data_IF_797239169482
#
_entry.id   IF_797239169482
#
_cell.length_a   1.000
_cell.length_b   1.000
_cell.length_c   1.000
_cell.angle_alpha   90.00
_cell.angle_beta   90.00
_cell.angle_gamma   90.00
#
_symmetry.space_group_name_H-M   'P 1'
#
loop_
_entity.id
_entity.type
_entity.pdbx_description
1 polymer ?
#
# COMPACT_ATOMS: atom_id res chain seq x y z
N UNK A 1 -41.41 44.45 30.65
CA UNK A 1 -42.94 44.48 31.00
C UNK A 1 -43.36 44.36 29.73
N UNK A 2 -43.54 43.06 28.73
CA UNK A 2 -44.54 43.33 27.70
C UNK A 2 -44.71 41.62 27.19
N UNK A 3 -46.11 41.14 28.20
CA UNK A 3 -46.76 40.17 27.97
C UNK A 3 -47.32 40.08 26.54
N UNK A 4 -47.33 39.16 25.91
CA UNK A 4 -48.54 38.61 24.66
C UNK A 4 -48.45 36.77 24.88
N UNK A 5 -49.97 36.29 25.54
CA UNK A 5 -50.28 35.35 26.08
C UNK A 5 -51.09 35.25 24.33
N UNK A 6 -50.48 33.36 24.18
CA UNK A 6 -51.01 32.72 23.22
C UNK A 6 -52.78 32.28 23.08
N UNK A 7 -53.31 32.22 22.14
CA UNK A 7 -54.32 31.31 21.86
C UNK A 7 -54.31 30.71 20.62
N UNK A 8 -54.65 29.11 21.00
CA UNK A 8 -54.16 28.14 20.05
C UNK A 8 -55.29 27.78 18.90
N UNK A 9 -54.96 27.56 17.62
CA UNK A 9 -55.99 26.16 17.40
C UNK A 9 -55.11 25.33 16.80
N UNK A 10 -56.12 23.76 17.19
CA UNK A 10 -55.54 22.61 16.88
C UNK A 10 -55.78 22.13 15.48
N UNK A 11 -55.14 21.81 14.55
CA UNK A 11 -55.42 20.88 13.39
C UNK A 11 -54.23 19.60 13.16
N UNK A 12 -55.01 18.68 12.97
CA UNK A 12 -54.53 16.88 12.84
C UNK A 12 -53.83 16.65 11.57
N UNK A 13 -52.95 15.81 11.48
CA UNK A 13 -52.32 15.18 10.29
C UNK A 13 -51.55 13.73 10.55
N UNK A 14 -52.20 12.87 9.97
CA UNK A 14 -52.00 11.72 9.10
C UNK A 14 -50.33 11.14 9.10
N UNK A 15 -50.48 9.88 9.50
CA UNK A 15 -49.26 8.96 9.52
C UNK A 15 -48.56 8.95 7.68
N UNK A 16 -47.08 9.14 8.11
CA UNK A 16 -46.24 8.18 6.98
C UNK A 16 -44.71 8.64 7.74
N UNK A 17 -44.44 7.05 7.62
CA UNK A 17 -42.94 6.63 8.19
C UNK A 17 -42.00 6.95 7.16
N UNK A 18 -41.34 8.40 7.99
CA UNK A 18 -39.69 8.23 7.23
C UNK A 18 -39.16 9.32 8.28
N UNK A 19 -38.32 8.46 9.15
CA UNK A 19 -37.69 9.10 10.23
C UNK A 19 -36.16 9.59 10.22
N UNK A 20 -36.00 10.88 9.55
CA UNK A 20 -34.64 11.64 9.56
C UNK A 20 -33.97 11.33 10.98
N UNK A 21 -33.03 10.72 10.94
CA UNK A 21 -31.79 11.02 12.71
C UNK A 21 -31.06 12.48 12.59
N UNK A 22 -32.11 13.46 13.08
CA UNK A 22 -31.06 14.76 13.54
C UNK A 22 -30.93 14.31 15.26
N UNK A 23 -29.77 14.32 15.25
CA UNK A 23 -28.67 14.06 16.38
C UNK A 23 -29.05 15.39 17.72
N UNK A 24 -29.99 14.99 18.48
CA UNK A 24 -30.20 15.63 20.17
C UNK A 24 -28.94 15.16 20.85
N UNK A 25 -27.85 15.79 21.49
CA UNK A 25 -26.94 15.06 22.33
C UNK A 25 -28.04 15.58 23.94
N UNK A 26 -28.15 14.60 24.87
CA UNK A 26 -28.97 14.94 26.25
C UNK A 26 -27.60 14.00 26.99
N UNK A 27 -26.85 14.26 27.70
CA UNK A 27 -25.88 13.85 28.98
C UNK A 27 -26.75 13.92 29.91
N UNK A 28 -26.84 12.71 30.31
CA UNK A 28 -26.81 12.42 32.28
C UNK A 28 -26.99 10.88 32.06
N UNK A 29 -26.10 10.52 32.91
CA UNK A 29 -26.02 8.85 32.75
C UNK A 29 -27.07 8.34 33.63
N UNK A 30 -27.72 7.89 33.53
CA UNK A 30 -28.00 6.00 34.25
C UNK A 30 -28.16 4.99 33.59
N UNK A 31 -27.20 3.97 33.87
CA UNK A 31 -26.85 2.96 33.93
C UNK A 31 -28.37 1.94 33.62
N UNK A 32 -28.37 1.74 31.90
CA UNK A 32 -29.16 0.66 31.84
C UNK A 32 -29.05 -0.41 31.67
N UNK A 33 -28.76 -1.44 32.20
CA UNK A 33 -28.82 -2.94 31.98
C UNK A 33 -29.48 -3.31 30.83
N UNK A 34 -29.35 -3.63 30.04
CA UNK A 34 -30.59 -4.23 28.96
C UNK A 34 -30.23 -5.83 29.52
N UNK A 35 -31.49 -6.26 30.20
CA UNK A 35 -31.62 -7.52 30.45
C UNK A 35 -32.58 -7.80 29.15
N UNK A 36 -31.76 -8.93 27.98
CA UNK A 36 -32.87 -9.64 27.35
C UNK A 36 -33.37 -10.73 28.17
N UNK A 37 -34.75 -10.50 28.39
CA UNK A 37 -35.70 -11.46 28.92
C UNK A 37 -36.00 -12.84 27.38
N UNK A 38 -34.97 -13.82 27.32
CA UNK A 38 -35.60 -14.68 26.75
C UNK A 38 -36.34 -16.39 27.17
N UNK A 39 -36.95 -16.86 27.02
CA UNK A 39 -37.63 -17.70 28.35
C UNK A 39 -36.59 -19.01 28.20
N UNK A 40 -35.77 -19.49 28.91
CA UNK A 40 -35.42 -20.91 28.69
C UNK A 40 -36.07 -22.02 29.28
N UNK A 41 -35.95 -23.15 28.19
CA UNK A 41 -36.26 -24.75 28.59
C UNK A 41 -35.82 -24.82 29.55
N UNK A 42 -36.66 -25.67 30.56
CA UNK A 42 -36.13 -26.36 31.77
C UNK A 42 -35.13 -27.43 30.91
N UNK A 43 -34.15 -27.49 32.03
CA UNK A 43 -33.06 -28.90 31.55
C UNK A 43 -32.96 -29.27 32.68
N UNK A 44 -33.26 -30.54 33.59
CA UNK A 44 -32.92 -30.89 34.96
C UNK A 44 -31.37 -31.17 35.30
N UNK A 45 -30.52 -30.45 36.16
CA UNK A 45 -29.32 -30.94 36.47
C UNK A 45 -29.56 -31.95 37.24
N UNK A 46 -28.53 -33.38 37.02
CA UNK A 46 -28.32 -34.73 37.76
C UNK A 46 -27.10 -34.61 38.19
N UNK A 47 -26.64 -34.34 39.03
CA UNK A 47 -25.49 -34.58 40.57
C UNK A 47 -24.27 -35.38 39.78
N UNK A 48 -23.51 -34.91 39.71
CA UNK A 48 -21.80 -35.78 39.24
C UNK A 48 -21.41 -36.31 40.31
N UNK A 49 -20.76 -37.77 40.48
CA UNK A 49 -19.78 -38.57 41.64
C UNK A 49 -18.86 -38.77 40.63
N UNK A 50 -17.78 -39.18 41.18
CA UNK A 50 -16.70 -39.21 40.86
C UNK A 50 -15.77 -40.25 40.74
N UNK A 51 -14.88 -40.75 39.74
CA UNK A 51 -14.72 -42.16 39.96
C UNK A 51 -14.83 -43.12 38.45
N UNK A 52 -14.18 -42.98 37.32
CA UNK A 52 -13.93 -43.30 36.70
C UNK A 52 -12.54 -43.83 35.63
N UNK A 53 -11.74 -44.43 35.21
CA UNK A 53 -10.81 -44.25 34.46
C UNK A 53 -11.40 -44.55 32.83
N UNK A 54 -10.20 -43.54 31.35
CA UNK A 54 -10.98 -43.47 30.42
C UNK A 54 -10.45 -44.83 30.02
N UNK A 55 -11.16 -45.51 28.61
CA UNK A 55 -11.01 -46.62 28.41
C UNK A 55 -10.14 -46.87 26.54
N UNK A 56 -9.22 -47.57 26.50
CA UNK A 56 -8.44 -47.93 25.51
C UNK A 56 -8.41 -47.54 23.88
N UNK A 57 -7.33 -46.52 23.41
CA UNK A 57 -7.72 -46.59 21.97
C UNK A 57 -7.27 -47.76 21.12
N UNK A 58 -8.14 -47.68 19.53
CA UNK A 58 -8.11 -48.85 19.14
C UNK A 58 -7.23 -48.66 18.11
N UNK A 59 -6.57 -49.55 17.26
CA UNK A 59 -5.42 -49.04 16.37
C UNK A 59 -6.36 -50.24 15.07
N UNK A 60 -5.60 -48.82 13.76
CA UNK A 60 -5.35 -49.44 12.69
C UNK A 60 -7.18 -50.19 11.67
N UNK A 61 -6.87 -49.76 10.03
CA UNK A 61 -7.17 -50.19 9.33
C UNK A 61 -8.43 -49.81 8.21
N UNK A 62 -8.10 -49.84 6.81
CA UNK A 62 -8.76 -48.97 5.77
C UNK A 62 -10.48 -49.68 6.06
N UNK A 63 -10.71 -48.64 5.16
CA UNK A 63 -11.88 -48.92 4.42
C UNK A 63 -11.97 -47.55 3.24
N UNK A 64 -12.25 -48.12 2.32
CA UNK A 64 -12.36 -47.41 0.82
C UNK A 64 -13.78 -46.84 0.44
N UNK A 65 -13.95 -45.64 0.54
CA UNK A 65 -15.82 -45.31 0.29
C UNK A 65 -15.74 -44.30 0.10
N UNK A 66 -16.20 -43.84 -1.47
CA UNK A 66 -17.12 -43.33 -1.54
C UNK A 66 -16.86 -41.06 -1.65
N UNK A 67 -16.75 -41.26 -2.67
CA UNK A 67 -16.75 -39.46 -3.11
C UNK A 67 -18.33 -38.54 -2.93
N UNK A 68 -18.39 -37.85 -1.95
CA UNK A 68 -19.26 -36.73 -2.23
C UNK A 68 -18.22 -35.43 -2.53
N UNK A 69 -18.08 -34.93 -3.27
CA UNK A 69 -17.39 -33.23 -3.89
C UNK A 69 -18.21 -32.46 -3.37
N UNK A 70 -17.78 -31.35 -2.95
CA UNK A 70 -18.25 -29.97 -2.39
C UNK A 70 -18.26 -29.01 -3.66
N UNK A 71 -19.19 -28.35 -4.17
CA UNK A 71 -19.19 -27.68 -5.21
C UNK A 71 -18.32 -27.03 -6.09
N UNK A 72 -17.41 -27.16 -6.73
CA UNK A 72 -16.44 -26.45 -7.84
C UNK A 72 -17.44 -24.83 -7.77
N UNK A 73 -16.57 -23.78 -7.16
CA UNK A 73 -16.58 -22.70 -7.54
C UNK A 73 -16.39 -22.25 -8.98
N UNK A 74 -16.82 -21.75 -9.76
CA UNK A 74 -16.40 -21.27 -11.18
C UNK A 74 -14.94 -21.02 -11.27
N UNK A 75 -14.25 -20.95 -12.04
CA UNK A 75 -12.98 -20.54 -12.38
C UNK A 75 -13.25 -18.98 -12.87
N UNK A 76 -12.52 -18.40 -12.52
CA UNK A 76 -12.21 -16.98 -12.18
C UNK A 76 -11.78 -16.92 -13.87
N UNK A 77 -12.70 -15.88 -14.86
CA UNK A 77 -11.94 -16.15 -16.58
C UNK A 77 -11.22 -15.45 -16.42
N UNK A 78 -10.22 -15.62 -17.17
CA UNK A 78 -9.34 -14.82 -17.30
C UNK A 78 -9.61 -13.37 -18.01
N UNK A 79 -9.40 -11.98 -17.57
CA UNK A 79 -9.87 -10.76 -18.14
C UNK A 79 -8.32 -10.66 -19.00
N UNK A 80 -8.60 -11.50 -20.49
CA UNK A 80 -7.55 -10.57 -21.25
C UNK A 80 -8.57 -9.64 -21.83
N UNK A 81 -7.74 -8.55 -21.68
CA UNK A 81 -7.51 -7.21 -22.45
C UNK A 81 -7.70 -6.02 -21.62
N UNK A 82 -6.34 -5.81 -20.77
CA UNK A 82 -6.12 -4.70 -20.28
C UNK A 82 -5.80 -3.79 -21.77
N UNK A 83 -6.32 -2.66 -22.11
CA UNK A 83 -6.48 -2.02 -22.97
C UNK A 83 -5.16 -0.64 -22.57
N UNK A 84 -4.43 -0.34 -23.17
CA UNK A 84 -3.31 0.34 -23.60
C UNK A 84 -3.32 2.33 -22.57
N UNK A 85 -4.28 1.84 -21.57
CA UNK A 85 -5.17 3.35 -20.94
C UNK A 85 -4.82 3.56 -19.49
N UNK A 86 -3.89 1.87 -18.46
CA UNK A 86 -3.46 2.35 -16.91
C UNK A 86 -2.26 3.01 -16.72
N UNK A 87 -1.00 2.92 -17.69
CA UNK A 87 -0.02 3.89 -17.64
C UNK A 87 0.39 5.00 -17.91
N UNK A 88 -1.03 5.26 -18.77
CA UNK A 88 -0.69 6.74 -19.07
C UNK A 88 -1.32 7.99 -18.40
N UNK A 89 -2.29 7.42 -17.42
CA UNK A 89 -2.75 8.28 -16.49
C UNK A 89 -2.32 8.60 -15.10
N UNK A 90 -0.98 8.03 -14.96
CA UNK A 90 -0.30 8.83 -13.71
C UNK A 90 0.84 10.02 -14.22
N UNK A 91 0.69 10.42 -15.66
CA UNK A 91 1.41 11.47 -16.04
C UNK A 91 0.20 12.60 -16.53
N UNK A 92 -0.67 12.85 -16.10
CA UNK A 92 -1.72 13.33 -16.96
C UNK A 92 -2.38 14.28 -15.89
N UNK A 93 -1.88 14.13 -14.50
CA UNK A 93 -2.26 15.06 -13.65
C UNK A 93 -1.15 16.02 -12.98
N UNK A 94 0.07 16.38 -14.16
CA UNK A 94 1.03 17.34 -14.09
C UNK A 94 2.11 17.78 -15.22
N UNK A 95 0.98 18.02 -16.08
CA UNK A 95 2.10 18.88 -17.19
C UNK A 95 0.98 19.68 -17.99
N UNK A 96 0.80 21.13 -17.48
CA UNK A 96 0.10 22.11 -18.10
C UNK A 96 1.35 22.20 -19.23
N UNK A 97 1.01 22.08 -20.56
CA UNK A 97 1.67 22.82 -22.44
C UNK A 97 3.12 22.40 -22.08
N UNK A 98 3.49 21.50 -23.41
CA UNK A 98 4.43 21.31 -24.36
C UNK A 98 5.70 20.40 -23.69
N UNK A 99 6.20 19.65 -24.42
CA UNK A 99 6.04 19.71 -26.58
C UNK A 99 6.56 18.16 -26.58
N UNK A 100 6.61 16.85 -27.37
CA UNK A 100 6.76 17.73 -28.84
C UNK A 100 6.32 16.21 -29.42
N UNK A 101 5.40 16.49 -30.38
CA UNK A 101 4.92 14.87 -31.27
C UNK A 101 5.53 15.33 -32.63
N UNK A 102 6.62 14.28 -32.55
CA UNK A 102 7.41 13.81 -33.73
C UNK A 102 6.69 12.39 -34.25
N UNK A 103 6.26 12.73 -35.48
CA UNK A 103 5.69 11.85 -36.40
C UNK A 103 5.59 12.55 -37.87
N UNK A 104 6.32 11.88 -38.78
CA UNK A 104 5.93 12.30 -40.30
C UNK A 104 4.52 11.76 -40.87
N UNK A 105 3.85 12.24 -41.58
CA UNK A 105 2.83 11.99 -42.53
C UNK A 105 3.03 12.48 -43.90
N UNK A 106 3.59 11.60 -44.99
CA UNK A 106 4.20 11.96 -46.66
C UNK A 106 2.74 12.67 -47.21
N UNK A 107 2.48 13.64 -48.00
CA UNK A 107 1.52 13.71 -48.86
C UNK A 107 2.41 14.63 -49.81
N UNK A 108 2.05 14.39 -51.30
CA UNK A 108 2.69 14.76 -52.18
C UNK A 108 1.93 16.08 -52.59
N UNK A 109 2.96 17.14 -53.14
CA UNK A 109 3.42 17.79 -54.16
C UNK A 109 1.82 18.75 -55.30
N UNK A 110 1.66 19.60 -55.43
CA UNK A 110 2.95 20.44 -56.48
C UNK A 110 3.09 22.14 -55.67
N UNK A 111 4.63 22.14 -56.51
CA UNK A 111 5.38 23.60 -56.76
C UNK A 111 4.34 24.92 -57.02
N UNK A 112 4.61 26.29 -56.18
CA UNK A 112 5.38 27.65 -56.81
C UNK A 112 5.86 28.23 -56.09
N UNK A 113 7.08 28.51 -57.06
CA UNK A 113 8.24 29.71 -56.08
C UNK A 113 7.09 30.84 -55.94
N UNK A 114 7.63 31.88 -54.68
CA UNK A 114 8.04 33.34 -54.81
C UNK A 114 8.74 33.14 -53.57
N UNK A 115 10.34 34.25 -53.81
CA UNK A 115 11.26 34.96 -52.99
C UNK A 115 10.51 36.05 -52.13
N UNK A 116 10.27 36.32 -50.81
CA UNK A 116 10.96 37.54 -49.84
C UNK A 116 11.11 37.36 -48.64
N UNK A 117 11.80 37.89 -48.16
CA UNK A 117 11.75 38.28 -46.63
C UNK A 117 12.15 39.46 -46.35
N UNK A 118 10.81 39.77 -44.95
CA UNK A 118 12.12 40.80 -44.10
C UNK A 118 11.25 40.28 -43.04
N UNK A 119 12.17 40.64 -41.78
CA UNK A 119 12.59 41.37 -40.42
C UNK A 119 11.04 40.87 -39.33
N UNK A 120 11.12 40.61 -38.15
CA UNK A 120 10.72 40.66 -37.32
C UNK A 120 9.34 41.60 -36.66
N UNK A 121 8.49 40.93 -35.93
CA UNK A 121 6.97 41.22 -35.08
C UNK A 121 6.39 40.11 -33.99
N UNK A 122 7.22 40.90 -33.03
CA UNK A 122 5.93 40.62 -32.02
C UNK A 122 5.41 39.35 -31.32
N UNK A 123 6.14 38.79 -30.59
CA UNK A 123 5.77 37.53 -29.95
C UNK A 123 4.22 37.44 -28.81
N UNK A 124 3.24 36.87 -29.86
CA UNK A 124 2.19 36.61 -28.94
C UNK A 124 2.00 35.95 -27.84
N UNK A 125 1.55 35.95 -26.71
CA UNK A 125 1.69 35.05 -25.71
C UNK A 125 0.04 35.22 -25.46
N UNK A 126 -0.53 33.65 -25.41
CA UNK A 126 -1.44 33.74 -24.96
C UNK A 126 -1.99 33.72 -23.40
N UNK A 127 -2.68 35.10 -22.81
CA UNK A 127 -2.88 34.42 -21.27
C UNK A 127 -3.60 33.13 -21.01
N UNK A 128 -3.11 32.29 -20.39
CA UNK A 128 -3.82 31.45 -19.32
C UNK A 128 -4.39 32.24 -18.11
N UNK A 129 -5.23 32.70 -18.10
CA UNK A 129 -5.76 33.27 -16.95
C UNK A 129 -6.71 32.34 -16.35
N UNK A 130 -5.97 30.95 -15.43
CA UNK A 130 -7.42 30.43 -14.80
C UNK A 130 -7.41 31.86 -13.96
N UNK A 131 -9.25 32.06 -13.66
CA UNK A 131 -9.41 33.04 -12.54
C UNK A 131 -9.30 32.12 -11.25
N UNK A 132 -8.19 32.96 -10.67
CA UNK A 132 -7.50 32.89 -9.26
C UNK A 132 -8.51 33.25 -8.31
N UNK A 133 -9.60 32.13 -8.11
CA UNK A 133 -10.81 32.98 -7.15
C UNK A 133 -9.99 32.91 -5.59
N UNK A 134 -10.04 34.53 -5.60
CA UNK A 134 -9.25 35.50 -4.28
C UNK A 134 -10.22 34.66 -2.94
N UNK A 135 -8.98 33.82 -2.05
CA UNK A 135 -9.28 33.41 -1.12
C UNK A 135 -9.65 34.64 -0.04
N UNK A 136 -10.22 35.11 0.32
CA UNK A 136 -10.73 36.03 0.98
C UNK A 136 -9.52 36.10 2.07
N UNK A 137 -9.37 37.30 2.12
CA UNK A 137 -7.78 37.83 3.35
C UNK A 137 -8.30 37.56 4.86
N UNK A 138 -9.44 37.48 5.05
CA UNK A 138 -9.97 36.62 6.02
C UNK A 138 -10.25 35.38 6.61
N UNK A 139 -9.74 35.18 5.53
CA UNK A 139 -9.84 33.27 5.62
C UNK A 139 -8.19 32.91 5.10
N UNK A 140 -7.49 33.48 5.02
CA UNK A 140 -5.65 33.66 5.31
C UNK A 140 -5.37 33.73 6.64
N UNK A 141 -5.08 32.24 7.46
CA UNK A 141 -4.16 32.16 8.72
C UNK A 141 -2.91 31.85 8.77
N UNK A 142 -2.32 32.86 9.47
CA UNK A 142 -0.71 32.85 9.62
C UNK A 142 -0.62 31.14 9.89
N UNK A 143 0.47 30.30 9.56
CA UNK A 143 1.02 29.54 9.96
C UNK A 143 1.09 29.21 11.31
N UNK A 144 0.46 28.17 11.34
CA UNK A 144 0.97 27.67 13.13
C UNK A 144 2.26 27.74 13.58
N UNK A 145 2.25 29.05 14.40
CA UNK A 145 3.80 28.81 14.38
C UNK A 145 3.93 30.60 15.06
N UNK A 146 3.41 31.30 14.63
CA UNK A 146 3.63 32.86 14.26
C UNK A 146 2.33 33.68 15.18
N UNK A 147 2.23 33.08 15.99
CA UNK A 147 1.24 34.22 17.35
C UNK A 147 0.87 33.22 18.59
N UNK A 148 2.17 33.28 19.25
CA UNK A 148 1.69 32.87 21.07
C UNK A 148 0.54 34.08 21.99
N UNK A 149 -0.05 34.64 20.92
CA UNK A 149 -1.14 35.95 21.37
C UNK A 149 -2.10 35.75 21.16
N UNK A 150 -2.86 34.91 21.36
CA UNK A 150 -4.45 34.81 21.61
C UNK A 150 -4.73 35.83 22.83
N UNK A 151 -4.87 37.03 22.58
CA UNK A 151 -5.62 37.65 23.59
C UNK A 151 -6.57 37.40 23.99
N UNK A 152 -6.62 36.87 25.35
CA UNK A 152 -8.30 36.31 26.16
C UNK A 152 -8.36 34.75 26.18
N UNK A 153 -9.10 34.70 27.57
CA UNK A 153 -9.33 32.98 27.41
C UNK A 153 -10.29 32.88 26.04
N UNK A 154 -9.88 31.96 25.34
CA UNK A 154 -11.08 31.40 24.49
C UNK A 154 -12.53 30.55 25.38
N UNK A 155 -13.24 30.72 24.90
CA UNK A 155 -14.05 29.65 26.33
C UNK A 155 -14.29 28.39 25.49
N UNK A 156 -13.06 27.94 24.71
CA UNK A 156 -12.81 26.30 24.24
C UNK A 156 -11.78 26.38 24.73
N UNK A 157 -10.67 25.05 24.81
CA UNK A 157 -9.35 24.63 24.85
C UNK A 157 -9.20 22.95 23.75
N UNK A 158 -9.12 23.15 22.92
CA UNK A 158 -9.13 22.48 21.79
C UNK A 158 -7.71 21.35 21.82
N UNK A 159 -6.40 22.25 22.26
CA UNK A 159 -5.24 21.70 23.04
C UNK A 159 -5.42 20.67 23.92
N UNK A 160 -6.85 21.01 25.03
CA UNK A 160 -6.86 20.47 26.39
C UNK A 160 -6.91 18.55 26.21
N UNK A 161 -7.19 18.05 24.49
CA UNK A 161 -7.58 16.57 24.34
C UNK A 161 -5.93 16.05 24.84
N UNK A 162 -4.72 16.44 24.44
CA UNK A 162 -3.16 16.36 24.99
C UNK A 162 -2.97 16.00 26.14
N UNK A 163 -4.00 16.37 26.82
CA UNK A 163 -4.13 16.26 28.06
C UNK A 163 -4.14 14.48 28.56
N UNK A 164 -4.96 13.60 27.55
CA UNK A 164 -5.19 12.47 27.16
C UNK A 164 -4.59 12.10 26.27
N UNK A 165 -2.99 12.09 26.29
CA UNK A 165 -2.54 11.74 25.02
C UNK A 165 -2.83 12.40 23.48
N UNK A 166 -1.39 11.82 22.37
CA UNK A 166 -1.95 12.19 21.18
C UNK A 166 -2.47 11.30 20.41
N UNK A 167 -3.73 11.40 19.54
CA UNK A 167 -4.28 10.42 18.90
C UNK A 167 -3.78 9.83 17.75
N UNK A 168 -2.48 10.09 17.35
CA UNK A 168 -1.88 9.65 16.21
C UNK A 168 -1.61 10.78 14.54
N UNK A 169 -1.12 10.17 13.71
CA UNK A 169 -0.38 9.24 13.78
C UNK A 169 0.90 8.39 14.21
N UNK A 170 0.81 7.17 14.75
CA UNK A 170 1.78 6.51 15.31
C UNK A 170 2.38 5.63 14.13
N UNK A 171 3.94 6.00 13.79
CA UNK A 171 4.78 5.25 13.27
C UNK A 171 5.60 4.27 13.64
N UNK A 172 4.99 3.02 14.08
CA UNK A 172 5.83 1.92 14.53
C UNK A 172 7.10 1.79 14.39
N UNK A 173 7.97 2.02 14.43
CA UNK A 173 9.49 1.92 13.77
C UNK A 173 10.30 0.70 14.56
N UNK A 174 10.66 -0.11 13.62
CA UNK A 174 11.37 -1.08 14.06
C UNK A 174 13.01 -1.39 13.27
N UNK A 175 13.70 -1.00 13.93
CA UNK A 175 15.26 -0.96 13.94
C UNK A 175 15.73 -3.11 13.82
N UNK A 176 15.82 -3.40 12.54
CA UNK A 176 16.65 -4.85 12.90
C UNK A 176 17.90 -4.87 12.38
N UNK A 177 18.48 -6.20 12.55
CA UNK A 177 20.37 -6.35 11.92
C UNK A 177 19.82 -6.12 10.16
N UNK A 178 18.70 -6.65 9.79
CA UNK A 178 18.67 -6.68 8.00
C UNK A 178 17.67 -5.53 7.67
N UNK A 179 17.53 -4.84 8.21
CA UNK A 179 15.99 -3.41 7.96
C UNK A 179 15.83 -2.93 9.12
N UNK A 180 15.19 -1.44 8.64
CA UNK A 180 14.66 -0.55 9.40
C UNK A 180 13.26 -0.55 8.78
N UNK A 181 12.12 -0.25 9.49
CA UNK A 181 10.90 -0.82 9.05
C UNK A 181 10.26 0.75 9.81
N UNK A 182 9.15 0.77 8.91
CA UNK A 182 8.19 1.89 9.82
C UNK A 182 6.61 1.52 10.07
N UNK A 183 5.16 0.90 10.57
CA UNK A 183 4.53 0.09 10.04
C UNK A 183 3.59 0.64 10.42
N UNK A 184 2.45 0.50 9.41
CA UNK A 184 1.00 1.50 9.65
C UNK A 184 0.09 -0.08 10.32
N UNK A 185 -0.75 1.11 11.27
CA UNK A 185 -1.01 0.04 12.47
C UNK A 185 -2.69 0.21 11.94
N UNK A 186 -3.26 0.73 10.75
CA UNK A 186 -4.61 0.70 10.40
C UNK A 186 -4.79 -0.27 8.82
N UNK A 187 -3.34 -0.16 8.34
CA UNK A 187 -3.77 -1.28 6.70
C UNK A 187 -2.95 -2.75 7.77
N UNK A 188 -2.22 -2.76 9.02
CA UNK A 188 -1.33 -4.17 9.12
C UNK A 188 -0.37 -4.39 7.98
N UNK A 189 0.19 -3.19 7.45
CA UNK A 189 1.58 -3.44 6.29
C UNK A 189 2.62 -2.50 6.85
N UNK A 190 3.81 -2.57 6.38
CA UNK A 190 4.68 -1.39 6.81
C UNK A 190 4.55 -0.42 5.80
N UNK A 191 4.31 1.15 6.25
CA UNK A 191 4.55 2.12 5.32
C UNK A 191 5.22 2.22 4.10
N UNK A 192 6.52 1.76 4.79
CA UNK A 192 7.92 1.26 4.03
C UNK A 192 8.79 0.55 4.78
N UNK A 193 9.71 -0.39 4.01
CA UNK A 193 10.67 -0.78 4.95
C UNK A 193 12.03 -0.63 3.81
N UNK A 194 13.03 0.14 5.09
CA UNK A 194 14.44 -0.14 3.81
C UNK A 194 15.54 -0.91 4.34
N UNK A 195 16.43 -1.57 3.04
CA UNK A 195 17.37 -2.47 3.25
C UNK A 195 18.24 -1.53 2.15
N UNK A 196 19.60 -2.10 2.66
CA UNK A 196 20.70 -2.17 2.11
C UNK A 196 21.80 -3.54 2.06
N UNK A 197 21.78 -3.03 0.47
CA UNK A 197 23.17 -4.38 0.21
C UNK A 197 24.07 -4.11 -0.27
N UNK A 198 25.45 -4.92 -0.27
CA UNK A 198 26.55 -4.58 -0.81
C UNK A 198 27.27 -5.85 -1.27
N UNK A 199 28.50 -5.32 -2.23
CA UNK A 199 28.98 -6.97 -2.82
C UNK A 199 28.95 -7.99 -1.70
N UNK A 200 30.13 -7.14 -0.31
CA UNK A 200 29.99 -8.23 0.79
C UNK A 200 28.91 -9.09 1.69
N UNK A 201 28.01 -7.79 1.67
CA UNK A 201 26.67 -8.44 2.18
C UNK A 201 25.83 -10.04 1.56
N UNK A 202 26.03 -9.89 0.06
CA UNK A 202 25.70 -10.53 -0.86
C UNK A 202 26.65 -11.65 -1.24
N UNK A 203 28.08 -11.87 -0.60
CA UNK A 203 28.67 -12.87 -0.69
C UNK A 203 28.48 -13.74 0.41
N UNK A 204 28.33 -13.47 1.44
CA UNK A 204 28.25 -14.29 2.66
C UNK A 204 26.78 -14.95 2.73
N UNK A 205 27.16 -15.91 2.91
CA UNK A 205 26.11 -17.67 3.39
C UNK A 205 25.55 -18.29 4.27
N UNK A 206 25.80 -17.19 5.85
CA UNK A 206 25.91 -17.53 7.13
C UNK A 206 24.17 -18.02 7.29
N UNK A 207 23.29 -17.44 6.52
CA UNK A 207 21.87 -17.43 6.76
C UNK A 207 21.52 -18.68 6.15
N UNK A 208 20.41 -20.21 6.53
CA UNK A 208 19.87 -20.56 5.58
C UNK A 208 18.23 -20.50 5.95
N UNK A 209 17.53 -20.14 5.03
CA UNK A 209 16.15 -19.56 4.78
C UNK A 209 15.42 -20.77 5.64
N UNK A 210 15.43 -22.26 5.14
CA UNK A 210 15.01 -24.02 5.81
C UNK A 210 15.18 -23.56 7.12
N UNK A 211 15.65 -22.59 8.08
CA UNK A 211 15.74 -22.15 9.44
C UNK A 211 14.62 -21.40 10.04
N UNK A 212 14.31 -20.15 8.87
CA UNK A 212 13.36 -19.50 9.74
C UNK A 212 11.96 -19.57 9.16
N UNK A 213 10.82 -19.14 10.13
CA UNK A 213 9.35 -19.11 10.38
C UNK A 213 8.56 -17.71 10.20
N UNK A 214 7.54 -17.70 9.72
CA UNK A 214 7.08 -16.49 9.90
C UNK A 214 6.43 -16.07 11.19
N UNK A 215 6.53 -14.65 11.74
CA UNK A 215 6.24 -14.78 13.28
C UNK A 215 5.22 -13.69 13.35
N UNK A 216 4.57 -13.62 13.97
CA UNK A 216 4.23 -12.56 14.57
C UNK A 216 4.76 -11.43 15.37
N UNK A 217 4.70 -10.19 15.04
CA UNK A 217 5.57 -9.52 15.79
C UNK A 217 5.02 -8.58 16.96
N UNK A 218 5.54 -8.97 18.03
CA UNK A 218 5.05 -8.62 19.57
C UNK A 218 5.24 -7.59 20.17
N UNK A 219 6.63 -6.69 19.10
CA UNK A 219 6.53 -5.33 19.73
C UNK A 219 5.28 -4.40 18.91
N UNK A 220 4.49 -4.91 17.99
CA UNK A 220 3.34 -4.24 17.26
C UNK A 220 2.02 -4.34 18.79
N UNK A 221 1.11 -3.26 19.64
CA UNK A 221 -0.16 -3.93 20.20
C UNK A 221 -0.91 -4.63 19.04
N UNK A 222 -1.38 -5.58 19.89
CA UNK A 222 -2.06 -7.05 19.28
C UNK A 222 -3.28 -6.45 18.73
N UNK A 223 -4.15 -5.46 18.96
CA UNK A 223 -5.35 -4.64 17.92
C UNK A 223 -4.58 -4.18 16.76
N UNK A 224 -3.64 -3.70 16.49
CA UNK A 224 -3.05 -3.35 15.69
C UNK A 224 -1.79 -4.22 14.57
N UNK A 225 -2.06 -5.69 15.20
CA UNK A 225 -1.26 -6.75 14.67
C UNK A 225 -1.44 -7.46 13.43
N UNK A 226 -1.18 -7.84 12.60
CA UNK A 226 -1.03 -8.84 11.63
C UNK A 226 -0.96 -9.91 12.23
N UNK A 227 -1.72 -11.01 11.90
CA UNK A 227 -1.50 -12.85 12.75
C UNK A 227 -1.13 -13.61 11.56
N UNK A 228 -1.24 -14.78 12.05
CA UNK A 228 -0.50 -15.95 11.01
C UNK A 228 -1.75 -16.22 10.47
N UNK A 229 -3.30 -16.33 11.09
CA UNK A 229 -4.06 -16.67 10.64
C UNK A 229 -4.72 -15.65 9.55
N UNK A 230 -4.12 -14.57 9.28
CA UNK A 230 -5.38 -13.58 8.50
C UNK A 230 -4.67 -14.31 7.00
N UNK A 231 -3.52 -14.98 6.78
CA UNK A 231 -3.08 -15.31 5.67
C UNK A 231 -3.46 -16.32 5.19
N UNK A 232 -3.77 -17.43 6.54
CA UNK A 232 -4.63 -18.63 5.96
C UNK A 232 -5.37 -18.94 4.91
N UNK A 233 -5.63 -19.48 4.03
CA UNK A 233 -6.63 -19.65 3.19
C UNK A 233 -6.85 -17.91 2.73
N UNK A 234 -6.31 -17.29 2.50
CA UNK A 234 -6.57 -16.09 2.12
C UNK A 234 -6.88 -15.79 0.42
N UNK A 235 -5.76 -16.66 -0.10
CA UNK A 235 -5.31 -16.68 -1.14
C UNK A 235 -3.93 -15.81 -1.48
N UNK A 236 -3.89 -15.19 -0.77
CA UNK A 236 -2.39 -14.50 -0.97
C UNK A 236 -1.39 -14.90 -0.25
N UNK A 237 0.07 -14.55 -0.97
CA UNK A 237 1.25 -14.96 -0.04
C UNK A 237 1.58 -14.24 0.83
N UNK A 238 2.46 -14.13 1.98
CA UNK A 238 3.06 -13.90 3.20
C UNK A 238 4.06 -13.10 2.14
N UNK A 239 4.00 -12.10 1.47
CA UNK A 239 5.05 -11.27 0.49
C UNK A 239 5.82 -10.99 1.45
N UNK A 240 7.55 -10.36 0.86
CA UNK A 240 8.30 -9.77 1.63
C UNK A 240 8.56 -8.46 1.58
N UNK A 241 8.91 -7.22 1.85
CA UNK A 241 9.57 -6.30 1.45
C UNK A 241 11.03 -6.34 1.34
N UNK A 242 11.69 -6.75 2.86
CA UNK A 242 13.29 -6.68 2.77
C UNK A 242 13.19 -8.60 2.21
N UNK A 243 13.66 -9.04 1.41
CA UNK A 243 13.45 -10.23 1.00
C UNK A 243 14.59 -10.99 1.73
N UNK A 244 14.23 -12.40 2.27
CA UNK A 244 15.49 -13.25 2.85
C UNK A 244 16.39 -13.40 2.24
N UNK A 245 16.31 -13.16 1.26
CA UNK A 245 18.20 -13.72 -0.18
C UNK A 245 18.61 -12.49 0.21
N UNK A 246 18.55 -11.39 0.70
CA UNK A 246 19.58 -10.15 0.51
C UNK A 246 19.89 -10.00 2.09
N UNK A 247 19.35 -11.12 3.20
CA UNK A 247 20.16 -11.29 4.21
C UNK A 247 20.84 -12.52 4.70
N UNK A 248 21.22 -13.13 3.80
CA UNK A 248 22.23 -14.46 3.90
C UNK A 248 23.79 -14.38 4.27
N UNK A 249 23.86 -13.03 4.98
CA UNK A 249 25.07 -12.90 5.28
C UNK A 249 24.82 -13.28 7.06
N UNK A 250 23.51 -13.45 7.63
CA UNK A 250 23.90 -13.55 8.91
C UNK A 250 22.15 -14.32 8.82
N UNK A 251 21.96 -15.63 9.92
CA UNK A 251 20.88 -16.48 10.89
C UNK A 251 19.50 -15.40 11.24
N UNK A 252 20.51 -14.66 12.18
CA UNK A 252 19.64 -14.06 12.95
C UNK A 252 18.77 -12.56 11.50
N UNK A 253 19.44 -11.79 11.17
CA UNK A 253 19.36 -10.84 9.57
C UNK A 253 18.18 -11.50 9.17
N UNK A 254 18.12 -12.73 8.50
CA UNK A 254 16.98 -13.37 7.97
C UNK A 254 16.01 -13.87 8.62
N UNK A 255 16.00 -14.47 10.01
CA UNK A 255 15.23 -14.68 10.36
C UNK A 255 14.18 -12.92 10.97
N UNK A 256 14.64 -12.26 11.36
CA UNK A 256 13.85 -10.87 11.34
C UNK A 256 13.15 -10.52 9.98
N UNK A 257 13.50 -10.91 8.99
CA UNK A 257 12.68 -10.74 7.70
C UNK A 257 11.26 -11.36 7.46
N UNK A 258 10.49 -12.30 8.47
CA UNK A 258 10.38 -13.08 8.73
C UNK A 258 8.64 -12.97 9.42
N UNK A 259 9.37 -11.85 10.01
CA UNK A 259 8.12 -10.61 10.97
C UNK A 259 7.10 -10.12 10.14
N UNK A 260 5.90 -10.47 10.41
CA UNK A 260 4.77 -10.18 9.66
C UNK A 260 4.65 -8.48 9.52
N UNK A 261 5.17 -7.77 10.30
CA UNK A 261 5.39 -6.34 10.00
C UNK A 261 6.70 -6.00 8.78
N UNK A 262 7.19 -7.03 8.26
CA UNK A 262 7.87 -6.97 7.14
C UNK A 262 6.93 -7.63 5.96
N UNK A 263 5.48 -8.14 6.22
CA UNK A 263 4.88 -8.38 4.58
C UNK A 263 3.65 -7.94 4.58
N UNK A 264 3.43 -7.93 3.45
CA UNK A 264 2.22 -7.29 2.95
C UNK A 264 1.34 -8.80 2.07
N UNK A 265 -0.19 -8.76 2.14
CA UNK A 265 -0.91 -9.69 1.11
C UNK A 265 -0.15 -9.44 -0.48
N UNK A 266 0.10 -10.62 -0.98
CA UNK A 266 0.79 -10.61 -2.36
C UNK A 266 0.47 -11.67 -3.32
N UNK A 267 0.02 -11.22 -4.67
CA UNK A 267 -0.62 -12.30 -5.30
C UNK A 267 0.95 -12.97 -5.33
N UNK A 268 0.41 -14.64 -5.69
CA UNK A 268 1.46 -15.68 -5.53
C UNK A 268 2.13 -16.11 -6.50
N UNK A 269 1.73 -16.64 -7.50
CA UNK A 269 2.06 -17.03 -8.87
C UNK A 269 1.80 -15.92 -9.87
N UNK A 270 2.65 -15.70 -10.79
CA UNK A 270 2.78 -14.54 -11.45
C UNK A 270 3.48 -13.44 -10.65
N UNK A 271 3.25 -12.90 -10.00
CA UNK A 271 4.36 -11.75 -9.06
C UNK A 271 4.65 -12.16 -7.95
N UNK A 272 4.48 -12.70 -6.63
CA UNK A 272 5.42 -12.75 -5.75
C UNK A 272 6.74 -13.70 -5.63
N UNK A 273 6.01 -14.87 -6.26
CA UNK A 273 6.93 -15.94 -6.81
C UNK A 273 7.73 -15.91 -7.94
N UNK A 274 7.29 -15.22 -9.11
CA UNK A 274 7.89 -14.67 -10.06
C UNK A 274 7.97 -13.08 -10.10
N UNK A 275 7.71 -12.40 -11.24
CA UNK A 275 8.07 -11.05 -11.51
C UNK A 275 8.88 -9.80 -10.44
N UNK A 276 8.15 -10.28 -9.44
CA UNK A 276 8.57 -9.77 -7.83
C UNK A 276 9.54 -10.28 -7.73
N UNK A 277 9.86 -11.90 -7.86
CA UNK A 277 11.58 -12.24 -6.98
C UNK A 277 12.23 -11.53 -8.13
N UNK A 278 12.22 -11.33 -9.69
CA UNK A 278 13.23 -10.96 -10.64
C UNK A 278 12.89 -10.00 -10.53
N UNK A 279 12.67 -9.06 -10.14
CA UNK A 279 12.68 -7.73 -9.46
C UNK A 279 13.35 -7.28 -8.52
N UNK A 280 13.70 -8.22 -7.90
CA UNK A 280 14.79 -8.12 -6.02
C UNK A 280 15.48 -8.70 -6.65
N UNK A 281 16.15 -9.85 -7.90
CA UNK A 281 17.47 -10.06 -8.38
C UNK A 281 18.09 -8.95 -9.28
N UNK A 282 17.19 -8.23 -10.19
CA UNK A 282 17.81 -7.11 -10.54
C UNK A 282 18.64 -6.23 -9.71
N UNK A 283 17.48 -6.16 -7.86
CA UNK A 283 18.42 -5.12 -7.22
C UNK A 283 19.63 -5.95 -7.09
N UNK A 284 20.14 -6.85 -6.63
CA UNK A 284 21.04 -7.50 -5.77
C UNK A 284 21.73 -7.22 -7.38
N UNK A 285 21.66 -7.64 -8.26
CA UNK A 285 22.88 -7.75 -9.61
C UNK A 285 23.47 -5.91 -9.47
N UNK A 286 22.58 -4.75 -8.96
CA UNK A 286 22.99 -3.27 -8.90
C UNK A 286 24.64 -3.45 -8.32
N UNK A 287 24.58 -4.36 -7.45
CA UNK A 287 25.50 -4.78 -6.72
C UNK A 287 27.21 -5.26 -7.04
N UNK A 288 27.39 -5.30 -8.78
CA UNK A 288 28.09 -5.49 -10.01
C UNK A 288 28.47 -4.05 -10.34
N UNK A 289 27.52 -3.49 -9.98
CA UNK A 289 28.19 -1.92 -10.82
C UNK A 289 28.17 -0.90 -9.62
N UNK A 290 27.63 -1.21 -8.43
CA UNK A 290 27.58 -0.05 -7.26
C UNK A 290 28.21 -0.49 -6.01
N UNK A 291 28.96 -0.24 -5.44
CA UNK A 291 29.61 -1.08 -4.01
C UNK A 291 28.24 -0.84 -3.11
N UNK A 292 27.49 0.08 -3.54
CA UNK A 292 26.72 0.59 -2.15
C UNK A 292 24.55 0.42 -3.01
N UNK A 293 23.77 -0.60 -2.58
CA UNK A 293 22.74 -0.06 -3.46
C UNK A 293 21.75 0.08 -1.70
N UNK A 294 20.52 1.13 -1.88
CA UNK A 294 19.61 0.92 -0.73
C UNK A 294 18.01 0.93 -1.18
N UNK A 295 17.50 0.51 -0.95
CA UNK A 295 16.37 0.01 -1.40
C UNK A 295 15.03 0.93 -0.44
N UNK A 296 14.05 1.23 -0.80
CA UNK A 296 13.11 1.55 -0.16
C UNK A 296 11.86 0.78 -0.35
N UNK A 297 10.90 -0.60 -0.14
CA UNK A 297 10.42 -0.88 -0.51
C UNK A 297 8.91 -0.54 0.40
N UNK A 298 7.32 -0.53 -0.42
CA UNK A 298 5.98 -0.43 0.20
C UNK A 298 5.17 -0.64 -0.28
N UNK A 299 3.83 -0.96 0.26
CA UNK A 299 2.86 -1.15 -0.65
C UNK A 299 2.13 0.41 -1.04
N UNK A 300 0.89 0.21 -1.90
CA UNK A 300 0.81 1.13 -2.09
C UNK A 300 -1.36 1.12 -2.96
N UNK A 301 -1.93 1.93 -2.32
CA UNK A 301 -3.79 1.90 -2.72
C UNK A 301 -4.04 3.20 -4.09
N UNK A 302 -3.52 2.92 -5.12
CA UNK A 302 -3.98 3.86 -5.92
C UNK A 302 -5.12 3.69 -6.33
N UNK A 303 -5.69 5.06 -6.89
CA UNK A 303 -7.27 5.07 -7.33
C UNK A 303 -7.22 4.72 -9.14
N UNK A 304 -8.38 4.10 -9.11
CA UNK A 304 -9.05 3.95 -10.20
C UNK A 304 -10.15 4.65 -10.24
N UNK A 305 -10.68 5.09 -11.94
CA UNK A 305 -11.58 5.60 -11.85
C UNK A 305 -12.42 4.71 -12.73
N UNK A 306 -13.45 4.72 -12.15
CA UNK A 306 -14.72 4.01 -12.49
C UNK A 306 -15.53 4.41 -13.45
N UNK A 307 -15.85 3.66 -14.53
CA UNK A 307 -16.10 3.86 -15.72
C UNK A 307 -17.82 4.02 -15.53
N UNK A 308 -18.43 3.91 -15.31
CA UNK A 308 -20.05 4.25 -14.63
C UNK A 308 -20.44 5.01 -14.36
N UNK A 309 -19.63 6.07 -13.73
CA UNK A 309 -19.75 7.15 -13.20
C UNK A 309 -18.25 8.25 -13.19
N UNK A 310 -17.63 7.91 -13.95
CA UNK A 310 -16.33 8.62 -13.83
C UNK A 310 -15.39 9.42 -12.96
N UNK A 311 -15.98 8.77 -11.45
CA UNK A 311 -15.35 9.15 -10.77
C UNK A 311 -14.11 8.10 -10.25
N UNK A 312 -13.21 8.69 -9.67
CA UNK A 312 -11.88 7.85 -8.56
C UNK A 312 -12.29 7.37 -7.37
N UNK A 313 -12.14 6.41 -7.65
CA UNK A 313 -11.96 5.51 -6.38
C UNK A 313 -10.87 4.63 -5.55
N UNK A 314 -10.35 4.81 -4.75
CA UNK A 314 -10.04 3.85 -4.13
C UNK A 314 -10.16 2.70 -3.50
N UNK A 315 -9.50 1.74 -4.30
CA UNK A 315 -10.78 0.16 -3.56
C UNK A 315 -9.71 -0.83 -3.67
N UNK A 316 -9.83 -2.19 -2.20
CA UNK A 316 -9.05 -2.76 -1.89
C UNK A 316 -9.43 -4.09 -1.08
N UNK A 317 -9.17 -4.93 -1.24
CA UNK A 317 -9.55 -5.96 -0.34
C UNK A 317 -8.74 -5.79 0.98
N UNK A 318 -9.90 -5.99 2.08
CA UNK A 318 -8.85 -6.44 3.12
C UNK A 318 -9.37 -8.12 4.20
N UNK A 319 -8.77 -8.79 4.11
CA UNK A 319 -8.32 -9.97 4.27
C UNK A 319 -8.49 -10.70 5.93
N UNK A 320 -8.70 -11.37 6.31
CA UNK A 320 -8.69 -11.98 7.79
C UNK A 320 -10.30 -12.79 7.79
N UNK A 321 -10.27 -13.83 8.72
CA UNK A 321 -10.50 -14.85 9.33
C UNK A 321 -10.62 -15.36 10.73
N UNK A 322 -11.74 -14.46 11.08
CA UNK A 322 -13.12 -14.58 11.37
C UNK A 322 -13.58 -12.64 10.86
N UNK A 323 -12.65 -12.03 11.10
CA UNK A 323 -13.04 -10.87 10.37
C UNK A 323 -11.84 -10.19 10.13
N UNK A 324 -12.00 -9.16 8.74
CA UNK A 324 -11.04 -8.43 8.15
C UNK A 324 -10.16 -7.75 9.08
N UNK A 325 -8.99 -7.67 8.41
CA UNK A 325 -7.49 -7.38 9.37
C UNK A 325 -6.79 -6.72 8.52
N UNK A 326 -6.63 -6.86 7.40
CA UNK A 326 -4.86 -6.83 6.87
C UNK A 326 -5.50 -6.50 5.33
N UNK A 327 -5.49 -4.79 4.86
CA UNK A 327 -5.34 -4.58 3.61
C UNK A 327 -4.14 -5.71 2.67
N UNK A 328 -4.79 -5.51 1.37
CA UNK A 328 -3.88 -5.98 0.05
C UNK A 328 -3.94 -4.75 -0.57
N UNK A 329 -2.83 -4.74 -0.88
CA UNK A 329 -2.30 -3.57 -1.35
C UNK A 329 -2.81 -3.43 -3.22
N UNK A 330 -2.91 -2.38 -3.43
CA UNK A 330 -3.43 -2.86 -5.13
C UNK A 330 -1.84 -2.63 -6.10
N UNK A 331 -0.94 -1.94 -5.58
CA UNK A 331 0.37 -2.05 -6.46
C UNK A 331 1.53 -2.19 -4.57
N UNK A 332 2.63 -2.49 -5.24
CA UNK A 332 4.07 -2.36 -4.99
C UNK A 332 5.15 -0.99 -5.41
N UNK A 333 5.67 -0.47 -4.30
CA UNK A 333 7.02 -0.04 -5.26
C UNK A 333 8.55 -0.12 -4.59
N UNK A 334 8.89 -0.07 -5.34
CA UNK A 334 11.20 0.31 -4.73
C UNK A 334 11.21 1.14 -5.46
N UNK A 335 11.82 2.04 -4.37
CA UNK A 335 12.39 3.44 -4.56
C UNK A 335 14.61 2.76 -4.42
N UNK A 336 14.94 3.05 -5.41
CA UNK A 336 16.43 2.39 -5.33
C UNK A 336 17.48 3.41 -5.62
N UNK A 337 18.35 3.50 -4.52
CA UNK A 337 19.24 4.16 -4.22
C UNK A 337 20.43 3.78 -4.73
N UNK A 338 21.05 3.70 -5.55
CA UNK A 338 22.71 2.79 -5.91
C UNK A 338 23.56 4.48 -6.17
N UNK A 339 24.67 3.94 -4.84
CA UNK A 339 25.74 4.81 -5.01
C UNK A 339 27.38 4.15 -5.86
N UNK A 340 28.03 5.40 -6.43
CA UNK A 340 29.19 5.17 -6.93
C UNK A 340 30.43 5.04 -5.65
N UNK A 341 30.14 4.69 -4.28
CA UNK A 341 31.01 4.71 -3.56
C UNK A 341 31.83 5.76 -3.19
N UNK A 342 31.77 7.21 -3.47
CA UNK A 342 32.76 7.92 -2.99
C UNK A 342 32.04 9.47 -2.50
N UNK A 343 32.64 9.59 -1.52
CA UNK A 343 32.06 10.51 -0.95
C UNK A 343 31.07 11.81 -1.13
N UNK A 344 30.20 12.03 -1.20
CA UNK A 344 29.78 13.28 -1.60
C UNK A 344 29.01 13.22 -3.46
N UNK A 345 29.70 11.31 -4.26
CA UNK A 345 29.28 11.15 -5.34
C UNK A 345 27.82 11.24 -5.80
N UNK A 346 27.94 10.65 -7.09
CA UNK A 346 26.82 10.68 -7.38
C UNK A 346 25.89 9.28 -7.59
N UNK A 347 24.32 9.37 -7.07
CA UNK A 347 23.58 8.26 -6.68
C UNK A 347 22.94 7.96 -8.00
N UNK A 348 22.21 6.76 -8.42
CA UNK A 348 21.72 6.11 -9.32
C UNK A 348 20.11 6.64 -8.67
N UNK A 349 19.11 6.83 -8.92
CA UNK A 349 18.01 6.97 -8.45
C UNK A 349 16.82 6.52 -9.67
N UNK A 350 16.32 5.33 -9.09
CA UNK A 350 15.03 4.43 -9.96
C UNK A 350 13.88 3.79 -8.96
N UNK A 351 12.82 4.65 -9.31
CA UNK A 351 11.52 4.34 -8.40
C UNK A 351 10.56 3.29 -9.78
N UNK A 352 9.98 2.44 -9.54
CA UNK A 352 9.71 1.56 -10.00
C UNK A 352 7.99 1.33 -9.19
N UNK A 353 6.82 1.58 -9.62
CA UNK A 353 5.40 0.89 -9.41
C UNK A 353 4.53 -0.37 -10.15
N UNK A 354 4.54 -1.38 -9.46
CA UNK A 354 3.94 -2.75 -9.92
C UNK A 354 2.61 -3.00 -9.12
N UNK A 355 1.68 -3.42 -10.31
CA UNK A 355 0.36 -3.61 -9.65
C UNK A 355 0.72 -4.95 -8.87
N UNK A 356 0.06 -5.03 -7.92
CA UNK A 356 -0.09 -6.85 -6.71
C UNK A 356 -0.74 -7.51 -8.19
N UNK A 357 -0.10 -8.44 -9.06
CA UNK A 357 -1.52 -9.00 -9.69
C UNK A 357 -0.46 -9.71 -10.98
N UNK A 358 -1.09 -10.86 -11.55
CA UNK A 358 0.07 -10.99 -12.72
C UNK A 358 0.85 -10.31 -13.55
N UNK A 359 2.10 -10.73 -13.41
CA UNK A 359 2.62 -9.54 -14.52
C UNK A 359 3.60 -10.77 -15.30
N UNK A 360 3.53 -11.27 -16.30
CA UNK A 360 4.50 -11.71 -18.02
C UNK A 360 5.19 -11.68 -17.38
N UNK A 361 6.92 -12.20 -17.87
CA UNK A 361 7.93 -12.31 -17.77
C UNK A 361 8.67 -11.85 -19.19
N UNK A 362 8.04 -11.43 -19.87
CA UNK A 362 8.18 -11.01 -21.03
C UNK A 362 7.86 -9.44 -21.11
N UNK A 363 7.01 -8.77 -19.78
CA UNK A 363 6.83 -7.03 -19.76
C UNK A 363 8.13 -6.60 -19.14
N UNK A 364 8.89 -5.30 -19.89
CA UNK A 364 10.04 -5.00 -19.38
C UNK A 364 9.70 -4.31 -18.24
N UNK A 365 11.51 -4.64 -17.39
CA UNK A 365 10.91 -3.42 -16.01
C UNK A 365 10.52 -2.32 -16.03
N UNK A 366 11.56 -1.44 -17.18
CA UNK A 366 11.34 0.13 -17.81
C UNK A 366 9.61 0.62 -18.00
N UNK A 367 8.92 -0.70 -17.83
CA UNK A 367 7.35 -0.01 -18.13
C UNK A 367 7.09 0.43 -16.94
N UNK A 368 7.70 -0.59 -16.11
CA UNK A 368 7.31 -0.14 -14.10
C UNK A 368 7.83 1.03 -13.69
N UNK A 369 8.88 1.68 -14.47
CA UNK A 369 10.08 3.00 -13.90
C UNK A 369 8.55 4.28 -13.97
N UNK A 370 9.02 4.79 -13.08
CA UNK A 370 8.02 6.29 -12.48
C UNK A 370 9.03 7.03 -12.19
N UNK A 371 8.65 8.30 -12.22
CA UNK A 371 9.46 9.56 -11.60
C UNK A 371 9.61 9.51 -10.20
N UNK A 372 9.90 9.74 -9.33
CA UNK A 372 10.11 9.44 -7.87
C UNK A 372 9.26 10.03 -7.43
N UNK A 373 8.63 11.36 -7.99
CA UNK A 373 7.76 12.31 -7.25
C UNK A 373 6.02 11.41 -7.38
N UNK A 374 6.16 10.95 -8.17
CA UNK A 374 4.91 10.08 -8.43
C UNK A 374 4.71 8.85 -6.97
N UNK A 375 5.89 8.62 -6.92
CA UNK A 375 5.62 7.37 -5.37
C UNK A 375 5.71 8.39 -4.03
N UNK A 376 6.36 9.81 -4.05
CA UNK A 376 6.04 10.53 -3.44
C UNK A 376 4.39 10.79 -2.76
N UNK A 377 4.43 11.52 -3.95
CA UNK A 377 2.34 11.46 -4.31
C UNK A 377 1.43 10.45 -3.45
N UNK A 378 1.80 9.59 -4.36
CA UNK A 378 0.83 8.44 -3.92
C UNK A 378 1.03 7.85 -2.24
N UNK A 379 2.58 7.77 -1.87
CA UNK A 379 2.70 7.28 -0.82
C UNK A 379 2.43 8.20 0.20
N UNK A 380 2.58 9.54 -0.02
CA UNK A 380 2.74 10.40 1.15
C UNK A 380 4.38 10.54 1.94
N UNK A 381 4.99 9.92 1.32
CA UNK A 381 6.11 10.07 1.43
C UNK A 381 7.53 10.79 1.08
N UNK A 382 8.64 11.15 1.59
CA UNK A 382 9.86 11.78 0.96
C UNK A 382 11.07 11.15 0.97
N UNK A 383 11.61 10.42 -0.62
CA UNK A 383 12.58 9.47 -0.38
C UNK A 383 14.06 10.23 -0.53
N UNK A 384 14.05 11.18 -1.02
CA UNK A 384 15.24 12.53 -2.05
C UNK A 384 15.48 13.42 -1.04
N UNK A 385 14.56 14.36 0.14
CA UNK A 385 14.61 15.59 0.03
C UNK A 385 16.14 15.77 0.56
N UNK A 386 17.25 15.00 1.38
CA UNK A 386 18.20 15.12 1.50
C UNK A 386 19.10 15.02 0.46
N UNK A 387 19.07 14.95 -0.95
CA UNK A 387 19.91 14.09 -1.92
C UNK A 387 20.05 15.32 -3.00
N UNK A 388 20.86 16.22 -3.10
CA UNK A 388 20.50 17.47 -4.43
C UNK A 388 20.57 17.07 -5.59
N UNK A 389 19.39 17.48 -6.19
CA UNK A 389 19.02 17.03 -7.73
C UNK A 389 20.37 17.10 -8.75
N UNK A 390 21.32 17.42 -8.34
CA UNK A 390 22.40 17.52 -8.79
C UNK A 390 23.09 16.51 -9.20
N UNK A 391 23.10 15.73 -7.85
CA UNK A 391 23.62 14.70 -7.80
C UNK A 391 22.80 13.41 -8.24
N UNK A 392 21.51 13.75 -8.55
CA UNK A 392 20.38 12.32 -8.93
C UNK A 392 20.83 12.03 -10.36
N UNK A 393 21.16 10.76 -10.30
CA UNK A 393 20.70 10.19 -12.45
C UNK A 393 20.15 9.46 -11.94
N UNK A 394 19.44 9.18 -13.57
CA UNK A 394 18.42 8.15 -13.19
C UNK A 394 18.80 6.45 -13.69
N UNK A 395 18.50 5.85 -12.50
CA UNK A 395 18.97 4.13 -12.73
C UNK A 395 19.01 3.67 -13.72
N UNK A 396 17.91 3.70 -14.28
CA UNK A 396 17.73 3.14 -15.61
C UNK A 396 18.38 4.11 -16.94
N UNK A 397 19.14 4.70 -16.92
CA UNK A 397 19.77 5.82 -18.09
C UNK A 397 20.92 4.99 -17.74
N UNK A 398 21.43 4.88 -16.55
CA UNK A 398 22.85 4.72 -16.09
C UNK A 398 23.21 2.97 -16.27
N UNK A 399 22.40 2.14 -16.32
CA UNK A 399 21.91 0.47 -16.22
C UNK A 399 21.30 0.14 -17.25
N UNK A 400 21.56 -0.89 -17.58
CA UNK A 400 19.97 -1.75 -18.21
C UNK A 400 19.56 -2.29 -17.40
N UNK A 401 18.23 -1.82 -16.79
CA UNK A 401 17.23 -2.05 -16.28
C UNK A 401 16.23 -3.49 -17.02
N UNK A 402 17.04 -4.31 -17.12
CA UNK A 402 16.06 -5.64 -17.39
C UNK A 402 15.90 -6.55 -16.27
N UNK A 403 15.19 -7.70 -16.72
CA UNK A 403 15.23 -8.68 -15.44
C UNK A 403 15.80 -10.13 -16.09
N UNK A 404 16.73 -10.80 -15.34
CA UNK A 404 17.02 -12.17 -15.88
C UNK A 404 15.61 -12.99 -14.85
N UNK A 405 15.04 -13.77 -16.19
CA UNK A 405 13.91 -14.47 -15.85
C UNK A 405 14.73 -15.79 -15.81
N UNK A 406 14.78 -15.94 -14.19
CA UNK A 406 15.09 -17.47 -13.50
C UNK A 406 14.45 -18.59 -13.74
N UNK A 407 14.21 -19.29 -14.48
CA UNK A 407 12.66 -20.29 -14.56
C UNK A 407 13.00 -21.08 -13.51
N UNK A 408 12.40 -20.81 -12.29
CA UNK A 408 12.41 -21.48 -10.64
C UNK A 408 11.58 -22.73 -11.00
N UNK A 409 9.82 -22.51 -11.68
CA UNK A 409 9.58 -23.55 -11.68
C UNK A 409 9.83 -25.13 -12.76
N UNK A 410 10.83 -24.61 -13.24
CA UNK A 410 11.56 -25.82 -14.65
C UNK A 410 12.52 -26.42 -13.44
N UNK A 411 13.15 -25.92 -12.62
CA UNK A 411 14.02 -26.47 -11.46
C UNK A 411 13.71 -27.00 -10.60
N UNK A 412 12.62 -26.88 -10.16
CA UNK A 412 11.92 -27.48 -9.33
C UNK A 412 10.77 -28.73 -9.57
N UNK A 413 10.87 -28.94 -10.59
CA UNK A 413 10.11 -29.84 -11.50
C UNK A 413 11.16 -30.75 -11.75
N UNK A 414 12.08 -30.16 -11.90
CA UNK A 414 13.33 -31.18 -12.02
C UNK A 414 14.38 -31.97 -11.03
N UNK A 415 13.73 -31.14 -9.98
CA UNK A 415 14.10 -31.63 -8.30
C UNK A 415 13.09 -32.51 -7.84
N UNK A 416 12.05 -32.54 -8.05
CA UNK A 416 10.74 -33.14 -7.63
C UNK A 416 10.49 -34.74 -8.72
N UNK A 417 11.31 -34.33 -9.85
CA UNK A 417 11.56 -36.11 -10.64
C UNK A 417 12.72 -36.62 -10.34
N UNK A 418 13.43 -36.25 -9.29
CA UNK A 418 14.97 -36.97 -8.52
C UNK A 418 14.24 -37.35 -7.59
#
# INVERSE_FOLDING_TARGET
MVKWGCRSPTITLSKSRTQCCSCVCLAAGVLFLCRSTTPRKKIQDKPFSPDKPPPPRPNLHHSRGWFTQPPSHPPLKPLNNMSKSTIAVIAAVSAGAGAAATATVLSLRPENKHTEAPQPTASSSLPSSTPIVPVPASQIFPSPGADNNIKGPAPVNPSGLFEYGFPGPVADLATRQGLISSYDRRTRNPHWVVEHITPESLSRRDGDRKHSTFLEDDSIPEKFRAKLKDYFRSGYDRGHQVPAADCKWSQTAMDETFYLSNMCPQVGEGFNRDYWAHFEDFCRRLTGTYPSVRIVTGPLYLPQKDPKDNKWYVKYEVMGNPAPNVAVPTHFYKVIFAEDGKAGGQVAVGAFVMPNAVIPNNKPLQEFEVPLEIVERASGLEFASKLPVQKRKRLCAETSCSLIIKEYADRQKAFAKK
#
